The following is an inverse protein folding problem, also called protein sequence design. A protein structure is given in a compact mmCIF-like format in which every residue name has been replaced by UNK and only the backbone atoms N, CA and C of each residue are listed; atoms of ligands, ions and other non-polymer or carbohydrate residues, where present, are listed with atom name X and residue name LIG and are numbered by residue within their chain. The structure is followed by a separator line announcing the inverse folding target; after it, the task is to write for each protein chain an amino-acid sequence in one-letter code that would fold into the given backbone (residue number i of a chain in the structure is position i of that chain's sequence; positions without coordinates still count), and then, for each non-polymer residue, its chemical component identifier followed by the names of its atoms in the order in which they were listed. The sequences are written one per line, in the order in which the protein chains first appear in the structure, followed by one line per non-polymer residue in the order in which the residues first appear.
data_IF_882684897548
#
_entry.id   IF_882684897548
#
_cell.length_a   1.000
_cell.length_b   1.000
_cell.length_c   1.000
_cell.angle_alpha   90.00
_cell.angle_beta   90.00
_cell.angle_gamma   90.00
#
_symmetry.space_group_name_H-M   'P 1'
#
loop_
_entity.id
_entity.type
_entity.pdbx_description
1 polymer ?
#
# COMPACT_ATOMS: atom_id res chain seq x y z
N UNK A 1 -0.90 -16.73 15.36
CA UNK A 1 -1.67 -16.31 14.39
C UNK A 1 -1.85 -14.77 14.71
N UNK A 2 -2.09 -14.13 12.88
CA UNK A 2 -2.38 -12.43 13.53
C UNK A 2 -3.37 -12.51 13.29
N UNK A 3 -3.83 -11.40 14.14
CA UNK A 3 -5.48 -10.72 13.69
C UNK A 3 -5.96 -10.09 12.47
N UNK A 4 -4.65 -9.35 12.10
CA UNK A 4 -5.18 -8.46 10.75
C UNK A 4 -3.67 -8.46 10.05
N UNK A 5 -3.85 -8.57 8.76
CA UNK A 5 -2.85 -8.57 7.29
C UNK A 5 -2.85 -6.91 6.97
N UNK A 6 -1.84 -6.16 7.44
CA UNK A 6 -1.02 -4.72 6.86
C UNK A 6 -0.33 -5.30 5.94
N UNK A 7 -0.17 -4.80 4.50
CA UNK A 7 0.90 -4.90 3.78
C UNK A 7 1.07 -3.32 2.85
N UNK A 8 2.56 -3.47 3.18
CA UNK A 8 2.65 -1.93 3.04
C UNK A 8 3.64 -1.84 1.78
N UNK A 9 2.90 -1.29 0.57
CA UNK A 9 3.85 -1.24 -0.90
C UNK A 9 3.91 0.19 -1.52
N UNK A 10 4.74 -0.09 -2.53
CA UNK A 10 4.52 1.59 -3.38
C UNK A 10 5.99 1.92 -3.97
N UNK A 11 5.94 3.30 -4.19
CA UNK A 11 7.30 3.90 -4.40
C UNK A 11 7.62 4.30 -3.83
N UNK A 12 9.23 4.75 -3.77
CA UNK A 12 10.25 5.54 -3.54
C UNK A 12 11.26 6.39 -4.38
N UNK A 13 12.00 7.07 -3.72
CA UNK A 13 12.99 8.02 -4.30
C UNK A 13 13.48 7.26 -5.50
N UNK A 14 13.78 6.19 -5.51
CA UNK A 14 14.60 5.09 -6.15
C UNK A 14 13.67 5.20 -7.97
N UNK A 15 12.47 5.53 -7.74
CA UNK A 15 10.94 4.67 -8.67
C UNK A 15 11.19 6.33 -8.96
N UNK A 16 10.56 7.35 -8.54
CA UNK A 16 10.48 8.60 -9.02
C UNK A 16 11.45 9.84 -7.87
N UNK A 17 12.15 10.90 -8.94
CA UNK A 17 12.51 12.27 -8.61
C UNK A 17 12.64 13.09 -9.70
N UNK A 18 12.64 14.68 -9.50
CA UNK A 18 12.75 15.44 -10.13
C UNK A 18 13.34 15.18 -11.84
N UNK A 19 14.45 14.30 -11.92
CA UNK A 19 15.16 14.03 -13.28
C UNK A 19 14.84 12.55 -13.52
N UNK A 20 14.18 11.97 -12.95
CA UNK A 20 13.21 10.94 -13.35
C UNK A 20 11.68 10.61 -13.17
N UNK A 21 11.48 10.52 -14.70
CA UNK A 21 9.71 10.09 -14.65
C UNK A 21 10.03 8.42 -14.89
N UNK A 22 8.64 8.41 -14.40
CA UNK A 22 7.91 6.93 -14.26
C UNK A 22 7.93 6.41 -15.51
N UNK A 23 8.30 5.29 -15.91
CA UNK A 23 8.13 4.47 -17.53
C UNK A 23 6.17 3.54 -17.26
N UNK A 24 5.55 3.19 -16.29
CA UNK A 24 5.01 2.42 -15.55
C UNK A 24 4.35 3.03 -14.38
N UNK A 25 2.73 2.87 -14.24
CA UNK A 25 2.35 3.22 -13.01
C UNK A 25 2.01 1.90 -12.52
N UNK A 26 2.62 1.00 -12.48
CA UNK A 26 2.46 -0.49 -11.71
C UNK A 26 3.26 -0.53 -10.98
N UNK A 27 2.92 -0.79 -9.54
CA UNK A 27 4.01 -1.39 -8.74
C UNK A 27 5.39 -2.16 -8.97
N UNK A 28 6.68 -1.75 -8.52
CA UNK A 28 7.72 -1.81 -8.84
C UNK A 28 7.97 -3.28 -8.46
N UNK A 29 8.79 -3.58 -8.71
CA UNK A 29 10.03 -5.12 -8.62
C UNK A 29 8.72 -6.42 -8.53
N UNK A 30 8.54 -7.10 -7.02
CA UNK A 30 8.37 -8.50 -6.89
C UNK A 30 6.91 -8.03 -6.16
N UNK A 31 6.71 -6.65 -5.81
CA UNK A 31 5.32 -6.65 -4.96
C UNK A 31 4.34 -6.89 -5.37
N UNK A 32 3.85 -6.88 -6.57
CA UNK A 32 2.71 -7.92 -7.21
C UNK A 32 2.80 -9.31 -6.93
N UNK A 33 4.15 -9.82 -6.80
CA UNK A 33 4.17 -11.49 -6.74
C UNK A 33 4.15 -11.39 -5.01
N UNK A 34 4.96 -10.47 -4.36
CA UNK A 34 4.50 -10.72 -3.00
C UNK A 34 2.88 -10.67 -2.59
N UNK A 35 2.36 -10.03 -3.31
CA UNK A 35 0.90 -9.28 -2.82
C UNK A 35 0.11 -10.90 -3.16
N UNK A 36 0.23 -11.60 -4.05
CA UNK A 36 -0.45 -12.60 -4.77
C UNK A 36 -0.29 -13.62 -3.78
N UNK A 37 1.01 -14.17 -3.22
CA UNK A 37 1.65 -14.69 -2.64
C UNK A 37 0.94 -14.63 -0.84
N UNK A 38 0.89 -13.27 -0.53
CA UNK A 38 0.51 -13.45 0.44
C UNK A 38 -1.30 -13.14 0.66
N UNK A 39 -1.75 -12.86 -0.23
CA UNK A 39 -3.51 -13.00 -0.87
C UNK A 39 -3.80 -14.59 -0.50
N UNK A 40 -2.83 -15.52 -1.55
CA UNK A 40 -3.31 -16.77 -0.93
C UNK A 40 -3.19 -17.61 -0.02
N UNK A 41 -1.83 -17.31 1.08
CA UNK A 41 -1.68 -18.07 1.97
C UNK A 41 -2.77 -17.51 3.23
N UNK A 42 -3.13 -15.99 3.22
CA UNK A 42 -3.89 -15.26 4.02
C UNK A 42 -4.98 -15.85 4.56
N UNK A 43 -5.64 -16.23 5.57
CA UNK A 43 -7.53 -16.35 5.85
C UNK A 43 -7.78 -15.18 6.47
N UNK A 44 -7.25 -14.19 6.41
CA UNK A 44 -7.29 -12.76 6.70
C UNK A 44 -7.60 -11.71 5.32
N UNK A 45 -8.28 -10.88 5.63
CA UNK A 45 -8.66 -9.89 4.63
C UNK A 45 -7.06 -8.87 4.47
N UNK A 46 -6.58 -8.28 3.88
CA UNK A 46 -5.62 -7.21 3.47
C UNK A 46 -6.09 -5.89 3.58
N UNK A 47 -5.11 -5.53 4.26
CA UNK A 47 -5.17 -3.77 4.38
C UNK A 47 -4.32 -3.53 3.22
N UNK A 48 -4.16 -2.92 2.47
CA UNK A 48 -2.91 -2.42 1.49
C UNK A 48 -2.84 -1.36 1.64
N UNK A 49 -1.50 -0.81 1.79
CA UNK A 49 -0.81 0.52 2.05
C UNK A 49 -0.10 0.84 1.17
N UNK A 50 -0.52 2.34 0.19
CA UNK A 50 0.20 2.52 -0.57
C UNK A 50 1.38 4.00 0.07
N UNK A 51 2.54 3.77 -0.74
CA UNK A 51 3.26 4.72 -0.33
C UNK A 51 3.78 5.42 -1.61
N UNK A 52 3.77 6.59 -2.23
CA UNK A 52 4.70 7.60 -3.39
C UNK A 52 3.77 8.40 -3.67
N UNK A 53 4.17 9.45 -3.92
CA UNK A 53 3.99 10.81 -4.38
C UNK A 53 3.35 10.84 -6.00
N UNK A 54 3.44 9.94 -6.76
CA UNK A 54 2.83 9.61 -8.19
C UNK A 54 1.49 8.84 -8.25
N UNK A 55 0.72 8.56 -9.02
CA UNK A 55 -0.61 7.63 -9.14
C UNK A 55 0.23 6.17 -9.56
N UNK A 56 -0.68 5.11 -8.53
CA UNK A 56 -0.27 4.20 -8.84
C UNK A 56 -1.49 3.43 -9.36
N UNK A 57 -1.62 2.35 -10.57
CA UNK A 57 -2.45 1.89 -10.98
C UNK A 57 -3.15 0.83 -9.97
N UNK A 58 -4.42 0.57 -9.15
CA UNK A 58 -4.65 -0.32 -8.20
C UNK A 58 -5.82 -1.02 -8.93
N UNK A 59 -5.75 -1.59 -10.27
CA UNK A 59 -6.80 -2.17 -10.46
C UNK A 59 -6.71 -3.66 -10.21
N UNK A 60 -5.51 -4.50 -9.74
CA UNK A 60 -5.51 -5.48 -9.50
C UNK A 60 -5.93 -5.45 -8.00
N UNK A 61 -5.55 -4.57 -7.22
CA UNK A 61 -6.36 -4.65 -5.86
C UNK A 61 -8.16 -4.51 -5.74
N UNK A 62 -8.71 -3.59 -6.75
CA UNK A 62 -10.12 -3.75 -6.93
C UNK A 62 -10.79 -5.13 -7.46
N UNK A 63 -9.81 -5.54 -7.85
CA UNK A 63 -10.35 -6.87 -8.72
C UNK A 63 -10.45 -8.03 -7.75
N UNK A 64 -9.15 -8.25 -6.54
CA UNK A 64 -9.21 -9.41 -5.70
C UNK A 64 -9.90 -9.12 -4.64
N UNK A 65 -11.21 -9.74 -4.32
CA UNK A 65 -11.79 -9.87 -2.88
C UNK A 65 -10.96 -9.68 -1.67
N UNK A 66 -10.10 -10.45 -1.61
CA UNK A 66 -9.58 -10.60 -0.15
C UNK A 66 -8.80 -9.14 0.12
N UNK A 67 -8.54 -7.93 -0.90
CA UNK A 67 -8.01 -6.75 -0.28
C UNK A 67 -9.01 -6.26 -0.15
N UNK A 68 -9.27 -5.81 1.39
CA UNK A 68 -10.60 -5.50 1.41
C UNK A 68 -10.39 -3.89 1.83
N UNK A 69 -9.52 -3.20 2.15
CA UNK A 69 -8.81 -1.71 2.07
C UNK A 69 -7.98 -1.60 1.35
N UNK A 70 -7.84 -0.51 1.04
CA UNK A 70 -6.79 0.65 0.28
C UNK A 70 -6.60 1.52 0.88
N UNK A 71 -5.23 2.11 1.24
CA UNK A 71 -4.99 3.35 1.88
C UNK A 71 -4.17 3.79 1.31
N UNK A 72 -3.65 5.00 0.62
CA UNK A 72 -2.64 5.84 0.13
C UNK A 72 -2.22 7.36 1.06
N UNK A 73 -0.85 6.89 1.71
CA UNK A 73 -0.15 7.94 2.39
C UNK A 73 0.50 8.41 2.01
N UNK A 74 0.94 8.72 0.61
CA UNK A 74 2.52 9.04 0.19
C UNK A 74 3.56 9.55 0.47
N UNK A 75 4.53 10.28 0.79
CA UNK A 75 5.58 9.86 1.72
C UNK A 75 5.63 10.87 3.33
N UNK A 76 4.94 10.00 3.93
CA UNK A 76 4.16 10.29 5.55
C UNK A 76 4.93 11.24 6.26
N UNK A 77 6.22 11.08 6.28
CA UNK A 77 7.35 12.23 7.25
C UNK A 77 7.67 11.00 8.07
N UNK A 78 8.15 11.66 9.20
CA UNK A 78 8.84 11.02 10.63
C UNK A 78 7.40 10.86 11.42
N UNK A 79 6.30 11.31 11.52
CA UNK A 79 5.57 10.29 12.00
C UNK A 79 4.34 9.80 11.57
N UNK A 80 4.68 9.81 10.50
CA UNK A 80 3.40 8.85 9.65
C UNK A 80 3.18 7.29 9.63
N UNK A 81 3.97 6.65 10.33
CA UNK A 81 3.66 5.56 11.21
C UNK A 81 3.00 5.69 12.42
N UNK A 82 2.48 6.47 12.98
CA UNK A 82 1.81 6.87 14.37
C UNK A 82 0.66 7.04 13.14
N UNK A 83 0.70 8.06 12.45
CA UNK A 83 -0.92 8.77 11.80
C UNK A 83 -1.58 7.41 10.89
N UNK A 84 -0.33 6.42 10.10
CA UNK A 84 -1.10 5.10 9.70
C UNK A 84 -1.84 4.48 11.10
N UNK A 85 -1.16 4.03 11.73
CA UNK A 85 -1.53 3.60 13.43
C UNK A 85 -3.35 3.99 13.66
N UNK A 86 -3.19 5.27 13.84
CA UNK A 86 -3.95 5.86 14.37
C UNK A 86 -5.51 6.21 13.61
N UNK A 87 -5.45 5.87 12.32
CA UNK A 87 -5.94 5.66 11.03
C UNK A 87 -6.65 4.33 11.00
N UNK A 88 -5.84 3.45 11.01
CA UNK A 88 -6.05 1.69 10.82
C UNK A 88 -7.15 1.61 12.22
N UNK A 89 -6.40 1.46 13.21
CA UNK A 89 -7.25 1.51 14.73
C UNK A 89 -8.37 2.26 15.12
N UNK A 90 -8.94 3.49 14.46
CA UNK A 90 -10.06 4.29 14.34
C UNK A 90 -10.08 5.43 15.53
N UNK A 91 -8.46 6.31 16.25
CA UNK A 91 -8.23 6.89 16.80
C UNK A 91 -8.54 8.01 16.23
N UNK A 92 -8.22 8.43 14.68
CA UNK A 92 -8.58 9.26 13.71
C UNK A 92 -9.03 8.99 12.01
N UNK A 93 -10.30 9.88 12.27
CA UNK A 93 -10.59 9.95 10.60
C UNK A 93 -10.20 10.10 9.59
N UNK A 94 -9.83 9.48 8.60
CA UNK A 94 -9.05 10.39 7.54
C UNK A 94 -9.72 11.56 6.65
N UNK A 95 -10.58 11.54 6.96
CA UNK A 95 -11.31 12.78 6.37
C UNK A 95 -13.13 12.74 5.73
#
# INVERSE_FOLDING_TARGET
MSDYVILTVGLDLTQETEDKDRITLLLPGKQMDLLSLVASVSRKHIILVLTGGGPLDVSFAEADSRIARILWIGYPGETGGEALAEVIFGDYNPG
#
